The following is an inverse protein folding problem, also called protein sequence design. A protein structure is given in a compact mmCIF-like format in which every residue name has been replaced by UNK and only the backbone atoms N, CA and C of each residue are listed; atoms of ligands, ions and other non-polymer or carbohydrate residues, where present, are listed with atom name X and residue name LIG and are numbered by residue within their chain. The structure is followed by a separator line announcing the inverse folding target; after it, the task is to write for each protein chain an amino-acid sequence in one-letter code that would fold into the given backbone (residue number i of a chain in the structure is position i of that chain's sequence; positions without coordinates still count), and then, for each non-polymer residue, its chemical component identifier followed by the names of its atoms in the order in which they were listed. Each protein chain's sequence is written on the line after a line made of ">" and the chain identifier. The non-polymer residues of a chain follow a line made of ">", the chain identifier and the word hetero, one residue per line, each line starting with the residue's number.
data_IF_677470005902
#
_entry.id   IF_677470005902
#
_cell.length_a   1.000
_cell.length_b   1.000
_cell.length_c   1.000
_cell.angle_alpha   90.00
_cell.angle_beta   90.00
_cell.angle_gamma   90.00
#
_symmetry.space_group_name_H-M   'P 1'
#
loop_
_entity.id
_entity.type
_entity.pdbx_description
1 polymer ?
#
# COMPACT_ATOMS: atom_id res chain seq x y z
N UNK A 1 51.60 -0.41 -7.16
CA UNK A 1 51.22 -1.43 -6.23
C UNK A 1 50.07 -1.40 -6.14
N UNK A 2 49.24 -2.38 -5.88
CA UNK A 2 47.99 -2.71 -6.27
C UNK A 2 46.75 -1.65 -5.55
N UNK A 3 46.25 -0.96 -5.75
CA UNK A 3 45.15 -0.30 -5.38
C UNK A 3 43.71 -1.28 -5.56
N UNK A 4 43.74 -2.24 -4.93
CA UNK A 4 42.49 -3.29 -4.86
C UNK A 4 41.54 -2.56 -4.29
N UNK A 5 40.41 -1.89 -5.19
CA UNK A 5 38.58 -1.34 -4.46
C UNK A 5 38.20 -2.65 -4.55
N UNK A 6 38.27 -2.96 -2.89
CA UNK A 6 37.35 -3.76 -2.04
C UNK A 6 36.35 -3.93 -3.08
N UNK A 7 35.83 -4.96 -4.05
CA UNK A 7 34.07 -4.94 -4.21
C UNK A 7 33.49 -4.99 -3.04
N UNK A 8 32.35 -4.20 -2.57
CA UNK A 8 31.51 -4.63 -1.53
C UNK A 8 30.89 -5.88 -1.32
N UNK A 9 30.93 -6.77 -0.31
CA UNK A 9 30.14 -8.28 -0.16
C UNK A 9 28.85 -8.35 -0.81
N UNK A 10 28.20 -8.81 -1.12
CA UNK A 10 26.73 -9.19 -1.16
C UNK A 10 25.70 -8.69 0.16
N UNK A 11 25.92 -9.13 1.24
CA UNK A 11 25.86 -8.91 2.48
C UNK A 11 25.76 -7.82 2.55
N UNK A 12 27.03 -6.65 2.58
CA UNK A 12 27.10 -5.25 2.34
C UNK A 12 26.42 -4.49 1.61
N UNK A 13 26.50 -4.75 0.35
CA UNK A 13 24.96 -4.52 -0.40
C UNK A 13 23.91 -4.11 -0.32
N UNK A 14 23.20 -5.62 0.38
CA UNK A 14 22.35 -5.61 0.72
C UNK A 14 21.69 -4.79 1.62
N UNK A 15 22.47 -4.21 3.00
CA UNK A 15 22.05 -3.73 3.98
C UNK A 15 21.81 -2.26 4.17
N UNK A 16 23.19 -1.77 2.75
CA UNK A 16 23.37 -0.40 2.16
C UNK A 16 21.77 0.14 1.76
N UNK A 17 22.00 -1.34 0.57
CA UNK A 17 20.41 -1.11 -0.15
C UNK A 17 19.32 -0.49 0.54
N UNK A 18 18.95 -1.52 1.91
CA UNK A 18 18.00 -1.31 2.79
C UNK A 18 18.11 0.12 3.67
N UNK A 19 19.27 0.26 4.18
CA UNK A 19 19.49 1.24 5.32
C UNK A 19 19.33 2.73 4.14
N UNK A 20 20.79 2.92 3.33
CA UNK A 20 20.76 3.96 2.77
C UNK A 20 19.68 4.76 1.41
N UNK A 21 19.72 3.50 1.04
CA UNK A 21 19.45 3.60 -0.81
C UNK A 21 17.91 3.67 -0.88
N UNK A 22 17.28 2.63 -0.21
CA UNK A 22 15.71 2.87 0.29
C UNK A 22 15.19 3.74 1.25
N UNK A 23 15.97 3.66 2.02
CA UNK A 23 15.21 4.70 3.13
C UNK A 23 15.71 6.28 3.49
N UNK A 24 17.01 7.06 2.77
CA UNK A 24 17.27 7.81 2.65
C UNK A 24 17.37 8.50 1.62
N UNK A 25 17.66 7.76 -0.11
CA UNK A 25 18.13 7.95 -1.02
C UNK A 25 16.43 8.13 -1.68
N UNK A 26 15.80 6.98 -2.02
CA UNK A 26 14.38 7.05 -2.72
C UNK A 26 13.45 7.64 -1.73
N UNK A 27 13.27 7.53 -0.22
CA UNK A 27 12.56 7.42 0.35
C UNK A 27 11.30 7.24 0.25
N UNK A 28 11.14 5.61 -0.03
CA UNK A 28 10.17 4.62 -0.05
C UNK A 28 9.44 4.77 0.85
N UNK A 29 7.69 4.06 0.82
CA UNK A 29 7.26 3.65 2.43
C UNK A 29 7.57 2.83 2.99
N UNK A 30 7.38 3.02 4.10
CA UNK A 30 7.73 1.48 5.33
C UNK A 30 7.39 0.02 4.56
N UNK A 31 5.98 0.18 3.58
CA UNK A 31 5.38 -0.99 2.83
C UNK A 31 6.22 -1.67 2.08
N UNK A 32 6.76 -0.81 1.38
CA UNK A 32 7.66 -1.04 0.39
C UNK A 32 9.30 -1.53 0.63
N UNK A 33 9.80 -0.79 1.61
CA UNK A 33 11.12 -1.42 1.94
C UNK A 33 10.38 -2.81 2.99
N UNK A 34 9.00 -3.21 4.01
CA UNK A 34 8.53 -4.33 4.18
C UNK A 34 8.75 -5.59 3.15
N UNK A 35 7.45 -4.74 1.49
CA UNK A 35 7.70 -5.90 0.84
C UNK A 35 9.18 -6.42 0.20
N UNK A 36 9.77 -5.51 0.00
CA UNK A 36 10.99 -5.77 -0.13
C UNK A 36 11.73 -6.57 0.57
N UNK A 37 12.22 -6.12 1.94
CA UNK A 37 12.37 -7.17 2.66
C UNK A 37 12.28 -8.77 2.86
N UNK A 38 10.55 -9.00 2.64
CA UNK A 38 9.98 -10.37 2.24
C UNK A 38 10.58 -11.08 1.17
N UNK A 39 10.51 -10.49 0.38
CA UNK A 39 11.29 -10.65 -1.25
C UNK A 39 12.44 -11.62 -0.59
N UNK A 40 13.66 -10.05 -0.19
CA UNK A 40 15.17 -11.04 -0.13
C UNK A 40 15.08 -12.10 0.79
N UNK A 41 13.99 -12.65 1.88
CA UNK A 41 14.22 -13.54 2.92
C UNK A 41 13.85 -14.68 2.19
N UNK A 42 12.92 -14.66 1.50
CA UNK A 42 11.97 -15.64 0.45
C UNK A 42 13.43 -16.28 -0.29
N UNK A 43 13.91 -15.31 -0.89
CA UNK A 43 15.52 -15.79 -1.83
C UNK A 43 16.57 -16.79 -1.74
N UNK A 44 16.85 -16.01 0.11
CA UNK A 44 17.48 -16.38 0.53
C UNK A 44 17.74 -17.59 1.33
N UNK A 45 15.88 -17.79 1.45
CA UNK A 45 15.61 -19.48 1.32
C UNK A 45 15.10 -20.30 1.18
N UNK A 46 15.10 -19.28 -0.43
CA UNK A 46 15.14 -21.07 -1.84
C UNK A 46 16.71 -20.85 -2.17
N UNK A 47 17.18 -20.13 -1.53
CA UNK A 47 19.12 -20.23 -2.26
C UNK A 47 19.47 -21.39 -0.80
N UNK A 48 18.91 -21.88 -0.33
CA UNK A 48 19.29 -22.59 0.91
C UNK A 48 20.95 -23.62 0.33
N UNK A 49 20.71 -24.35 -0.91
CA UNK A 49 22.01 -24.87 -1.35
C UNK A 49 23.03 -24.45 -0.93
N UNK A 50 23.35 -23.03 -0.83
CA UNK A 50 25.08 -22.26 -1.01
C UNK A 50 24.37 -21.19 0.49
N UNK A 51 24.94 -21.79 1.35
CA UNK A 51 25.25 -20.66 2.79
C UNK A 51 24.83 -19.18 2.71
N UNK A 52 23.98 -18.60 3.01
CA UNK A 52 23.63 -17.15 2.90
C UNK A 52 24.71 -16.15 2.64
N UNK A 53 25.98 -16.57 3.49
CA UNK A 53 27.07 -15.54 3.81
C UNK A 53 27.88 -15.74 2.60
N UNK A 54 28.00 -17.15 1.80
CA UNK A 54 28.87 -17.39 0.78
C UNK A 54 27.81 -16.87 -0.72
N UNK A 55 26.87 -16.12 -0.96
CA UNK A 55 26.20 -15.66 -1.76
C UNK A 55 27.19 -14.40 -2.21
N UNK A 56 27.34 -14.31 -3.54
CA UNK A 56 27.62 -13.20 -4.29
C UNK A 56 26.89 -12.91 -5.36
N UNK A 57 27.05 -11.53 -5.97
CA UNK A 57 25.93 -11.20 -7.20
C UNK A 57 25.99 -12.01 -8.48
N UNK A 58 26.84 -12.47 -8.72
CA UNK A 58 26.92 -13.41 -9.85
C UNK A 58 26.44 -14.83 -9.53
N UNK A 59 26.12 -15.52 -7.81
CA UNK A 59 25.16 -16.52 -8.14
C UNK A 59 24.06 -16.41 -8.14
N UNK A 60 23.93 -14.69 -8.17
CA UNK A 60 21.88 -14.37 -8.79
C UNK A 60 21.62 -13.97 -10.02
N UNK A 61 22.08 -15.30 -10.59
CA UNK A 61 22.33 -15.15 -12.51
C UNK A 61 20.64 -15.43 -12.50
N UNK A 62 20.14 -15.50 -13.62
CA UNK A 62 18.90 -15.39 -14.50
C UNK A 62 17.93 -17.42 -13.99
N UNK A 63 18.89 -18.18 -13.77
CA UNK A 63 18.79 -19.45 -13.91
C UNK A 63 17.94 -19.28 -12.50
N UNK A 64 19.07 -19.19 -10.90
CA UNK A 64 18.49 -18.63 -10.41
C UNK A 64 16.93 -18.08 -9.69
N UNK A 65 17.08 -16.69 -10.15
CA UNK A 65 16.11 -16.20 -10.02
C UNK A 65 14.58 -16.68 -10.89
N UNK A 66 14.76 -16.94 -12.05
CA UNK A 66 13.75 -18.08 -12.77
C UNK A 66 13.21 -18.64 -11.68
N UNK A 67 13.83 -19.98 -11.26
CA UNK A 67 14.00 -20.69 -10.50
C UNK A 67 13.11 -20.62 -9.33
N UNK A 68 13.64 -19.39 -8.42
CA UNK A 68 12.86 -18.68 -7.85
C UNK A 68 11.45 -18.01 -7.80
N UNK A 69 10.98 -17.66 -9.31
CA UNK A 69 9.89 -17.62 -9.07
C UNK A 69 9.17 -18.47 -9.73
N UNK A 70 9.60 -19.47 -10.43
CA UNK A 70 8.57 -20.26 -10.46
C UNK A 70 8.05 -21.64 -9.08
N UNK A 71 9.40 -21.39 -8.39
CA UNK A 71 9.11 -22.34 -6.66
C UNK A 71 7.79 -21.12 -6.18
N UNK A 72 7.52 -19.83 -6.23
CA UNK A 72 6.59 -18.86 -5.75
C UNK A 72 5.29 -19.25 -6.23
N UNK A 73 5.28 -19.75 -7.83
CA UNK A 73 4.09 -20.10 -8.29
C UNK A 73 3.68 -21.63 -7.73
N UNK A 74 4.83 -22.14 -8.09
CA UNK A 74 4.27 -23.88 -7.74
C UNK A 74 3.83 -24.20 -6.30
N UNK A 75 4.77 -24.10 -5.83
CA UNK A 75 4.81 -24.62 -3.88
C UNK A 75 3.78 -23.35 -3.02
N UNK A 76 4.11 -22.03 -3.43
CA UNK A 76 3.70 -20.94 -2.95
C UNK A 76 2.33 -20.76 -3.28
N UNK A 77 1.70 -21.19 -4.77
CA UNK A 77 0.70 -20.84 -4.88
C UNK A 77 0.18 -19.20 -5.36
N UNK A 78 1.56 -18.08 -5.57
CA UNK A 78 1.19 -17.21 -5.74
C UNK A 78 1.01 -16.54 -7.19
N UNK A 79 -0.01 -15.89 -6.86
CA UNK A 79 0.08 -14.67 -8.52
C UNK A 79 0.46 -14.30 -9.53
N UNK A 80 0.70 -13.97 -10.36
CA UNK A 80 1.42 -13.27 -11.30
C UNK A 80 1.51 -12.29 -11.01
N UNK A 81 0.79 -11.05 -10.27
CA UNK A 81 0.85 -9.94 -9.37
C UNK A 81 2.34 -9.98 -8.43
N UNK A 82 1.87 -10.91 -7.87
CA UNK A 82 2.74 -11.14 -6.16
C UNK A 82 4.26 -11.69 -7.19
N UNK A 83 4.56 -12.64 -8.34
CA UNK A 83 5.66 -12.75 -8.30
C UNK A 83 6.19 -11.41 -9.37
N UNK A 84 5.61 -10.87 -9.62
CA UNK A 84 6.07 -9.36 -10.47
C UNK A 84 6.78 -8.40 -9.59
N UNK A 85 5.88 -8.63 -8.38
CA UNK A 85 6.26 -7.52 -7.57
C UNK A 85 7.92 -7.86 -6.97
N UNK A 86 7.80 -9.33 -6.63
CA UNK A 86 8.88 -9.63 -6.16
C UNK A 86 9.98 -9.59 -7.20
N UNK A 87 9.85 -9.68 -8.17
CA UNK A 87 10.55 -9.84 -9.45
C UNK A 87 11.58 -8.01 -9.39
N UNK A 88 10.01 -7.50 -9.54
CA UNK A 88 10.70 -5.76 -9.43
C UNK A 88 11.51 -5.09 -8.35
N UNK A 89 11.13 -5.89 -7.21
CA UNK A 89 12.35 -6.07 -5.72
C UNK A 89 13.45 -6.33 -5.62
N UNK A 90 14.09 -7.17 -6.66
CA UNK A 90 15.01 -8.04 -7.14
C UNK A 90 16.02 -7.30 -8.36
N UNK A 91 14.95 -6.49 -9.09
CA UNK A 91 15.61 -5.53 -10.09
C UNK A 91 16.06 -4.32 -9.53
N UNK A 92 15.49 -3.81 -8.92
CA UNK A 92 15.34 -2.68 -7.76
C UNK A 92 17.25 -2.72 -6.88
N UNK A 93 17.52 -4.29 -6.75
CA UNK A 93 18.65 -4.14 -6.04
C UNK A 93 19.97 -4.41 -7.07
N UNK A 94 19.34 -5.14 -7.71
CA UNK A 94 20.56 -6.05 -8.79
C UNK A 94 20.99 -4.46 -9.53
N UNK A 95 20.05 -3.50 -9.78
CA UNK A 95 20.73 -1.77 -10.37
C UNK A 95 21.71 -1.48 -9.63
N UNK A 96 20.65 -1.34 -8.05
CA UNK A 96 21.87 -0.42 -7.07
C UNK A 96 22.90 -1.43 -7.12
N UNK A 97 23.23 -2.55 -7.31
CA UNK A 97 24.46 -2.78 -7.14
C UNK A 97 25.50 -3.06 -8.13
N UNK A 98 25.26 -3.25 -9.21
CA UNK A 98 25.31 -2.49 -10.34
C UNK A 98 26.21 -1.40 -10.48
N UNK A 99 26.03 -0.16 -10.09
CA UNK A 99 27.04 0.66 -10.00
C UNK A 99 28.12 0.58 -8.84
N UNK A 100 28.37 -0.37 -8.04
CA UNK A 100 29.70 -1.21 -7.20
C UNK A 100 30.42 -1.92 -7.51
N UNK A 101 29.33 -3.12 -8.21
CA UNK A 101 30.40 -3.98 -8.61
C UNK A 101 30.10 -4.72 -10.09
N UNK A 102 31.36 -3.92 -10.99
CA UNK A 102 31.12 -3.57 -12.82
C UNK A 102 31.01 -5.33 -12.78
N UNK A 103 31.87 -6.18 -12.11
CA UNK A 103 32.45 -7.49 -12.68
C UNK A 103 30.70 -8.50 -13.35
N UNK A 104 30.25 -7.79 -11.87
CA UNK A 104 28.49 -9.11 -12.30
C UNK A 104 27.75 -8.50 -13.05
N UNK A 105 28.08 -6.90 -14.11
CA UNK A 105 26.91 -6.54 -15.02
C UNK A 105 26.22 -7.73 -15.70
N UNK A 106 27.19 -8.59 -16.40
CA UNK A 106 26.88 -9.52 -17.31
C UNK A 106 25.78 -10.41 -16.82
N UNK A 107 25.69 -11.18 -15.48
CA UNK A 107 24.73 -11.71 -15.07
C UNK A 107 23.89 -10.94 -14.56
N UNK A 108 23.44 -9.13 -14.24
CA UNK A 108 22.94 -8.43 -13.61
C UNK A 108 22.34 -8.01 -14.70
N UNK A 109 22.67 -7.63 -15.92
CA UNK A 109 21.61 -7.46 -17.62
C UNK A 109 20.70 -8.73 -17.98
N UNK A 110 21.59 -9.79 -17.43
CA UNK A 110 20.62 -10.64 -17.72
C UNK A 110 19.14 -10.62 -16.93
N UNK A 111 19.34 -10.87 -16.02
CA UNK A 111 18.44 -10.22 -14.73
C UNK A 111 17.60 -9.24 -15.19
N UNK A 112 18.03 -8.56 -15.25
CA UNK A 112 16.88 -7.36 -16.11
C UNK A 112 16.32 -7.31 -17.20
N UNK A 113 16.86 -8.27 -18.33
CA UNK A 113 16.13 -8.96 -19.27
C UNK A 113 14.92 -9.78 -19.25
N UNK A 114 14.60 -10.45 -18.19
CA UNK A 114 13.78 -11.19 -17.69
C UNK A 114 12.29 -10.29 -18.01
N UNK A 115 11.28 -11.40 -18.64
CA UNK A 115 9.93 -10.65 -18.94
C UNK A 115 9.07 -10.40 -17.67
N UNK A 116 8.44 -9.62 -17.59
CA UNK A 116 7.20 -9.94 -16.39
C UNK A 116 6.24 -10.74 -16.62
N UNK A 117 5.79 -11.81 -16.30
CA UNK A 117 4.55 -12.19 -17.01
C UNK A 117 3.55 -11.83 -16.56
N UNK A 118 2.69 -12.11 -17.96
CA UNK A 118 1.50 -11.25 -18.31
C UNK A 118 0.50 -11.75 -17.75
N UNK A 119 -0.43 -11.12 -16.99
CA UNK A 119 -1.66 -11.04 -16.25
C UNK A 119 -2.91 -10.65 -17.05
N UNK A 120 -3.98 -11.21 -16.95
CA UNK A 120 -5.15 -10.77 -16.95
C UNK A 120 -5.30 -9.83 -15.59
N UNK A 121 -6.36 -8.56 -15.82
CA UNK A 121 -6.19 -7.74 -14.80
C UNK A 121 -7.89 -7.28 -15.11
N UNK A 122 -8.40 -8.21 -14.04
CA UNK A 122 -9.78 -8.34 -13.99
C UNK A 122 -9.81 -7.05 -14.71
N UNK A 123 -11.40 -6.23 -15.26
CA UNK A 123 -11.90 -5.17 -14.68
C UNK A 123 -12.66 -4.92 -13.91
N UNK A 124 -12.90 -4.23 -12.73
CA UNK A 124 -13.52 -4.37 -11.55
C UNK A 124 -14.72 -3.54 -12.20
N UNK A 125 -16.19 -4.21 -12.51
CA UNK A 125 -17.40 -3.38 -12.68
C UNK A 125 -17.58 -2.26 -11.97
N UNK A 126 -18.45 -1.36 -12.23
CA UNK A 126 -19.06 -0.56 -11.68
C UNK A 126 -20.06 -0.83 -10.44
N UNK A 127 -20.50 -0.36 -9.33
CA UNK A 127 -21.38 0.09 -8.51
C UNK A 127 -22.59 0.59 -9.21
N UNK A 128 -23.66 -0.12 -8.88
CA UNK A 128 -25.02 0.55 -9.83
C UNK A 128 -25.56 1.37 -8.44
N UNK A 129 -26.31 2.53 -8.49
CA UNK A 129 -27.03 3.45 -7.56
C UNK A 129 -27.86 2.44 -6.30
N UNK A 130 -28.09 1.30 -6.35
CA UNK A 130 -28.79 0.58 -5.59
C UNK A 130 -28.32 -0.64 -4.95
N UNK A 131 -26.85 -1.15 -5.56
CA UNK A 131 -26.00 -1.24 -4.84
C UNK A 131 -25.11 -0.60 -3.80
N UNK A 132 -24.91 0.67 -4.62
CA UNK A 132 -24.21 1.34 -2.89
C UNK A 132 -25.42 2.14 -2.18
N UNK A 133 -26.09 2.05 -2.52
CA UNK A 133 -27.56 2.19 -1.53
C UNK A 133 -27.39 0.90 -0.44
N UNK A 134 -27.42 -0.36 -0.95
CA UNK A 134 -27.72 -1.19 -0.18
C UNK A 134 -26.23 -1.22 0.79
N UNK A 135 -25.15 -1.08 0.64
CA UNK A 135 -23.71 -1.35 1.11
C UNK A 135 -24.11 0.07 1.90
N UNK A 136 -24.48 1.59 1.61
CA UNK A 136 -24.51 2.52 2.96
C UNK A 136 -26.02 2.27 3.64
N UNK A 137 -26.86 1.32 3.73
CA UNK A 137 -27.51 0.90 5.02
C UNK A 137 -27.54 -0.71 5.27
N UNK A 138 -26.81 -0.84 5.14
CA UNK A 138 -26.09 -2.15 5.69
C UNK A 138 -25.44 -2.63 7.00
N UNK A 139 -25.37 -0.85 7.71
CA UNK A 139 -24.89 -0.75 9.10
C UNK A 139 -26.07 -0.77 9.88
N UNK A 140 -25.76 -1.20 10.88
CA UNK A 140 -27.34 -1.21 11.91
C UNK A 140 -27.15 0.05 12.88
N UNK A 141 -27.87 1.22 12.35
CA UNK A 141 -28.49 2.10 12.74
C UNK A 141 -28.59 2.02 14.81
N UNK A 142 -28.86 0.99 14.55
CA UNK A 142 -29.43 1.02 16.02
C UNK A 142 -27.98 1.02 17.38
N UNK A 143 -27.05 1.10 16.75
CA UNK A 143 -25.43 0.83 18.00
C UNK A 143 -24.42 2.19 16.92
N UNK A 144 -23.78 2.30 18.06
CA UNK A 144 -23.21 3.59 18.11
C UNK A 144 -21.90 3.10 16.78
N UNK A 145 -21.74 1.77 16.19
CA UNK A 145 -20.38 1.48 15.81
C UNK A 145 -21.57 1.53 14.00
N UNK A 146 -22.33 0.96 13.96
CA UNK A 146 -22.87 1.52 12.84
C UNK A 146 -23.60 2.25 12.13
N UNK A 147 -24.00 3.68 13.22
CA UNK A 147 -23.81 4.66 12.55
C UNK A 147 -22.26 5.67 12.49
N UNK A 148 -21.62 4.96 13.07
CA UNK A 148 -20.17 5.40 12.44
C UNK A 148 -19.48 4.55 10.82
N UNK A 149 -20.22 3.44 10.88
CA UNK A 149 -19.53 2.58 10.14
C UNK A 149 -20.47 3.65 8.86
N UNK A 150 -21.74 3.14 8.82
CA UNK A 150 -22.39 4.46 7.89
C UNK A 150 -21.59 5.75 7.46
N UNK A 151 -21.49 6.65 8.44
CA UNK A 151 -20.65 7.48 8.03
C UNK A 151 -19.43 7.58 7.40
N UNK A 152 -18.69 6.63 8.11
CA UNK A 152 -17.58 6.18 7.28
C UNK A 152 -17.73 5.91 5.57
N UNK A 153 -18.44 4.69 5.24
CA UNK A 153 -18.72 4.39 4.06
C UNK A 153 -19.72 5.74 3.20
N UNK A 154 -20.67 6.15 3.85
CA UNK A 154 -20.61 7.60 3.32
C UNK A 154 -19.92 8.66 2.59
N UNK A 155 -18.75 8.85 3.28
CA UNK A 155 -17.60 9.88 3.00
C UNK A 155 -16.77 9.63 2.02
N UNK A 156 -16.98 7.71 2.40
CA UNK A 156 -15.93 7.38 1.30
C UNK A 156 -16.30 7.35 -0.15
N UNK A 157 -17.55 7.41 -0.31
CA UNK A 157 -18.71 6.89 -1.42
C UNK A 157 -18.46 8.82 -2.15
N UNK A 158 -18.81 9.34 -1.12
CA UNK A 158 -18.94 10.88 -1.45
C UNK A 158 -17.59 11.64 -2.14
N UNK A 159 -16.55 10.87 -1.21
CA UNK A 159 -15.01 12.07 -1.92
C UNK A 159 -14.21 10.94 -2.71
N UNK A 160 -14.64 9.83 -2.47
CA UNK A 160 -13.69 9.10 -3.47
C UNK A 160 -12.60 8.74 -2.65
N UNK A 161 -12.41 8.72 -1.33
CA UNK A 161 -11.51 8.59 -0.52
C UNK A 161 -10.86 7.11 -0.45
N UNK A 162 -9.54 6.96 -0.05
CA UNK A 162 -9.16 5.39 0.37
C UNK A 162 -9.34 5.01 1.70
N UNK A 163 -9.55 3.92 2.03
CA UNK A 163 -9.83 3.84 3.27
C UNK A 163 -8.64 4.37 4.18
N UNK A 164 -7.02 3.95 3.98
CA UNK A 164 -5.96 4.74 4.73
C UNK A 164 -6.18 6.37 4.64
N UNK A 165 -6.75 6.92 3.47
CA UNK A 165 -6.97 8.41 3.73
C UNK A 165 -8.17 8.64 4.54
N UNK A 166 -9.40 8.14 4.34
CA UNK A 166 -10.45 7.89 5.40
C UNK A 166 -10.59 8.46 6.74
N UNK A 167 -9.64 7.13 7.23
CA UNK A 167 -9.37 6.72 8.71
C UNK A 167 -8.37 7.65 9.29
N UNK A 168 -7.05 8.15 8.18
CA UNK A 168 -6.37 9.25 8.46
C UNK A 168 -7.01 10.99 8.82
N UNK A 169 -8.19 10.99 8.53
CA UNK A 169 -8.86 11.89 8.77
C UNK A 169 -9.26 12.79 10.13
N UNK A 170 -8.71 14.18 10.28
CA UNK A 170 -8.89 14.79 11.72
C UNK A 170 -9.94 15.27 11.22
N UNK A 171 -10.70 15.85 12.65
CA UNK A 171 -11.75 17.00 12.74
C UNK A 171 -11.55 18.06 12.29
N UNK A 172 -10.53 18.64 12.76
CA UNK A 172 -9.88 20.17 11.90
C UNK A 172 -10.07 19.86 10.21
N UNK A 173 -9.65 18.51 9.81
CA UNK A 173 -9.65 18.70 8.22
C UNK A 173 -10.99 18.45 7.34
N UNK A 174 -12.22 18.42 8.84
CA UNK A 174 -13.32 18.45 8.31
C UNK A 174 -14.27 19.64 8.40
N UNK A 175 -14.49 20.28 7.45
CA UNK A 175 -14.96 21.79 7.42
C UNK A 175 -16.61 21.40 7.34
N UNK A 176 -17.52 21.70 8.16
CA UNK A 176 -19.03 21.56 8.11
C UNK A 176 -19.69 23.02 7.79
N UNK A 177 -19.02 23.93 8.39
CA UNK A 177 -19.82 25.24 8.44
C UNK A 177 -20.18 26.15 6.51
N UNK A 178 -21.19 25.98 6.66
CA UNK A 178 -21.06 27.11 4.90
C UNK A 178 -20.96 25.49 4.15
N UNK A 179 -19.70 25.85 3.39
CA UNK A 179 -19.21 24.95 2.17
C UNK A 179 -18.75 23.48 3.16
N UNK A 180 -19.65 22.81 3.17
CA UNK A 180 -19.19 21.72 3.78
C UNK A 180 -17.98 20.99 2.96
N UNK A 181 -16.40 20.97 2.91
CA UNK A 181 -15.33 20.42 2.43
C UNK A 181 -14.49 19.64 3.57
N UNK A 182 -14.25 18.56 2.85
CA UNK A 182 -13.31 17.69 3.80
C UNK A 182 -11.60 17.72 2.46
N UNK A 183 -10.32 18.30 3.62
CA UNK A 183 -8.93 18.52 3.03
C UNK A 183 -8.49 16.40 3.56
N UNK A 184 -8.16 16.18 2.05
CA UNK A 184 -7.55 14.63 2.32
C UNK A 184 -6.29 14.51 1.39
N UNK A 185 -5.22 14.10 2.74
CA UNK A 185 -4.23 14.21 2.34
C UNK A 185 -3.68 12.82 1.74
N UNK A 186 -3.73 12.63 0.02
CA UNK A 186 -3.17 11.09 -0.35
C UNK A 186 -1.86 11.15 -0.38
N UNK A 187 -1.49 9.68 -1.24
CA UNK A 187 -0.39 9.02 -1.44
C UNK A 187 0.67 10.03 -1.97
N UNK A 188 1.60 10.12 -1.65
CA UNK A 188 2.85 11.00 -2.61
C UNK A 188 2.64 12.70 -2.33
N UNK A 189 1.88 12.97 -1.17
CA UNK A 189 1.75 14.35 -0.62
C UNK A 189 0.87 14.87 -1.41
N UNK A 190 0.14 14.13 -2.08
CA UNK A 190 -1.15 14.81 -3.01
C UNK A 190 -2.48 15.17 -2.23
N UNK A 191 -2.60 16.60 -1.57
CA UNK A 191 -3.12 16.94 -0.86
C UNK A 191 -4.35 17.87 -1.51
N UNK A 192 -6.19 17.15 -1.23
CA UNK A 192 -7.14 17.57 -2.15
C UNK A 192 -8.30 18.37 -1.30
N UNK A 193 -8.58 18.80 -1.54
CA UNK A 193 -10.11 19.54 -0.90
C UNK A 193 -11.31 18.85 -1.57
N UNK A 194 -11.99 18.74 -1.20
CA UNK A 194 -13.47 17.64 -1.68
C UNK A 194 -14.54 18.02 -1.18
N UNK A 195 -15.51 18.63 -2.01
CA UNK A 195 -17.29 19.83 -1.29
C UNK A 195 -17.50 17.79 -0.76
N UNK A 196 -18.04 18.45 0.31
CA UNK A 196 -19.02 16.72 1.05
C UNK A 196 -20.79 17.57 0.28
N UNK A 197 -21.44 16.18 0.38
CA UNK A 197 -22.99 16.66 0.44
C UNK A 197 -23.36 16.47 1.77
N UNK A 198 -24.62 17.51 1.58
CA UNK A 198 -25.17 17.55 2.65
C UNK A 198 -26.01 16.72 3.74
N UNK A 199 -25.86 15.70 2.73
CA UNK A 199 -26.65 14.71 3.63
C UNK A 199 -25.18 13.72 4.31
N UNK A 200 -23.88 13.98 3.99
CA UNK A 200 -22.92 13.60 4.23
C UNK A 200 -22.29 14.55 5.45
N UNK A 201 -22.41 15.66 5.40
CA UNK A 201 -21.60 16.44 6.17
C UNK A 201 -22.40 16.57 7.45
N UNK A 202 -24.15 16.26 7.49
CA UNK A 202 -25.16 16.59 8.38
C UNK A 202 -25.57 14.93 8.25
N UNK A 203 -25.03 13.42 8.50
CA UNK A 203 -25.60 12.04 8.55
C UNK A 203 -26.97 12.62 9.76
N UNK A 204 -27.91 12.38 9.38
CA UNK A 204 -29.15 12.55 10.29
C UNK A 204 -29.24 11.75 11.56
N UNK A 205 -28.72 12.46 12.54
CA UNK A 205 -28.38 12.55 13.87
C UNK A 205 -29.82 12.17 14.55
N UNK A 206 -29.70 10.56 14.95
CA UNK A 206 -30.89 9.99 16.11
C UNK A 206 -30.00 10.71 17.31
N UNK A 207 -31.13 11.28 17.70
CA UNK A 207 -30.39 12.07 18.88
C UNK A 207 -30.52 11.19 19.91
N UNK A 208 -29.97 10.17 20.59
CA UNK A 208 -29.93 9.46 21.72
C UNK A 208 -29.90 10.02 23.05
N UNK A 209 -31.24 10.92 23.14
CA UNK A 209 -31.91 11.16 24.30
C UNK A 209 -31.29 9.55 25.41
N UNK A 210 -30.75 9.63 26.19
CA UNK A 210 -30.02 8.82 27.97
C UNK A 210 -31.72 8.92 28.61
N UNK A 211 -32.62 7.96 27.81
CA UNK A 211 -33.76 7.54 28.34
C UNK A 211 -34.79 7.32 26.82
N UNK A 212 -34.72 6.19 26.74
CA UNK A 212 -35.76 4.99 26.22
C UNK A 212 -37.17 5.76 24.99
N UNK A 213 -36.86 6.74 24.39
CA UNK A 213 -37.76 6.84 23.14
C UNK A 213 -37.21 8.09 22.51
N UNK A 214 -37.13 7.11 21.05
CA UNK A 214 -36.85 7.64 19.58
C UNK A 214 -37.94 8.52 19.04
N UNK A 215 -37.55 9.85 19.00
CA UNK A 215 -39.11 10.39 18.00
C UNK A 215 -37.91 11.40 16.65
N UNK A 216 -38.76 11.53 15.65
CA UNK A 216 -38.78 12.01 14.55
C UNK A 216 -38.32 13.40 14.47
N UNK A 217 -37.48 14.15 15.09
CA UNK A 217 -37.55 15.59 14.79
C UNK A 217 -36.56 16.32 14.52
N UNK A 218 -37.17 16.91 13.11
CA UNK A 218 -35.83 17.50 12.57
C UNK A 218 -35.74 19.32 13.57
N UNK A 219 -34.56 19.33 14.12
CA UNK A 219 -33.81 20.22 15.18
C UNK A 219 -32.99 21.13 13.95
N UNK A 220 -33.86 22.58 13.28
CA UNK A 220 -33.35 23.16 13.10
C UNK A 220 -32.09 24.17 14.12
N UNK A 221 -30.94 24.35 13.10
CA UNK A 221 -29.41 25.29 14.00
C UNK A 221 -30.04 26.00 15.34
N UNK A 222 -28.63 25.83 15.50
CA UNK A 222 -28.53 26.98 17.21
C UNK A 222 -29.32 26.23 18.62
N UNK A 223 -28.39 24.99 19.06
CA UNK A 223 -28.20 25.69 20.77
C UNK A 223 -27.65 24.37 20.95
N UNK A 224 -26.69 24.48 21.87
CA UNK A 224 -26.22 23.18 22.98
C UNK A 224 -25.11 22.49 22.64
N UNK A 225 -23.87 23.30 23.28
CA UNK A 225 -22.97 22.65 23.75
C UNK A 225 -22.66 23.54 25.11
N UNK A 226 -22.49 23.21 26.19
CA UNK A 226 -21.05 23.31 26.93
C UNK A 226 -19.67 22.06 26.96
#
# INVERSE_FOLDING_TARGET
>A
MSDSKLTPSFPSLLQRFFIAHLGNQRAVSSRTIAAYRDTFRLLLGFAEATAPTRLTLTDLDAQLILGFLDHLEKERSNGARTRNARLAALRSFLKYAAHYDLTALPVIEQVLALPMKRFDRPVLGFLSREDMQAILDAPDARIWAGERDRALFSMMYNTGARVSEAIGLRVGEVVVDGSAVAHLHGKGRKDRSVPLWRTTANPPRRTCTLGGSCHEGALRSTDCCP
#
